data_IF_449688960575
#
_entry.id   IF_449688960575
#
_cell.length_a   1.000
_cell.length_b   1.000
_cell.length_c   1.000
_cell.angle_alpha   90.00
_cell.angle_beta   90.00
_cell.angle_gamma   90.00
#
_symmetry.space_group_name_H-M   'P 1'
#
loop_
_entity.id
_entity.type
_entity.pdbx_description
1 polymer ?
#
# COMPACT_ATOMS: atom_id res chain seq x y z
N UNK A 1 -44.73 14.06 13.97
CA UNK A 1 -44.53 14.75 12.89
C UNK A 1 -43.47 16.14 12.89
N UNK A 2 -43.83 16.85 14.00
CA UNK A 2 -43.29 18.29 14.36
C UNK A 2 -41.66 17.94 14.39
N UNK A 3 -41.33 17.10 15.29
CA UNK A 3 -39.72 17.10 14.80
C UNK A 3 -38.77 17.18 14.24
N UNK A 4 -39.35 16.23 12.78
CA UNK A 4 -38.72 16.38 11.48
C UNK A 4 -38.21 17.43 10.81
N UNK A 5 -38.69 18.15 10.63
CA UNK A 5 -39.19 19.11 10.20
C UNK A 5 -38.31 20.44 10.55
N UNK A 6 -38.32 20.41 12.06
CA UNK A 6 -36.82 21.48 12.62
C UNK A 6 -35.50 21.21 12.22
N UNK A 7 -35.58 19.85 11.89
CA UNK A 7 -33.88 18.81 12.07
C UNK A 7 -33.83 19.72 10.85
N UNK A 8 -34.32 19.36 9.30
CA UNK A 8 -34.50 20.08 7.99
C UNK A 8 -33.80 21.46 7.88
N UNK A 9 -34.76 21.99 8.62
CA UNK A 9 -34.24 23.58 8.60
C UNK A 9 -32.95 23.83 9.31
N UNK A 10 -32.63 23.51 10.28
CA UNK A 10 -31.14 23.40 11.34
C UNK A 10 -30.02 23.00 10.06
N UNK A 11 -30.13 22.07 9.16
CA UNK A 11 -29.14 21.31 8.77
C UNK A 11 -28.54 22.49 7.58
N UNK A 12 -29.75 23.33 6.95
CA UNK A 12 -29.63 24.53 5.85
C UNK A 12 -28.66 25.86 6.22
N UNK A 13 -28.55 25.85 7.13
CA UNK A 13 -27.55 27.21 8.13
C UNK A 13 -26.57 27.21 8.53
N UNK A 14 -25.62 26.68 7.92
CA UNK A 14 -24.08 26.60 8.00
C UNK A 14 -23.41 26.15 6.40
N UNK A 15 -23.52 27.20 5.61
CA UNK A 15 -22.58 26.54 4.33
C UNK A 15 -21.19 26.34 4.43
N UNK A 16 -20.47 26.41 5.29
CA UNK A 16 -18.63 25.73 5.86
C UNK A 16 -18.46 24.61 6.58
N UNK A 17 -19.43 23.50 6.68
CA UNK A 17 -19.49 22.27 7.03
C UNK A 17 -19.44 20.60 5.89
N UNK A 18 -19.82 21.22 5.09
CA UNK A 18 -19.97 20.05 3.66
C UNK A 18 -19.52 19.61 3.06
N UNK A 19 -18.04 19.82 3.30
CA UNK A 19 -16.81 19.48 2.33
C UNK A 19 -16.39 18.12 2.90
N UNK A 20 -16.87 17.66 3.80
CA UNK A 20 -16.43 16.27 4.45
C UNK A 20 -17.20 15.06 4.35
N UNK A 21 -18.21 15.42 4.24
CA UNK A 21 -19.43 14.19 3.98
C UNK A 21 -19.76 13.44 2.43
N UNK A 22 -19.17 13.74 1.33
CA UNK A 22 -19.07 13.22 0.11
C UNK A 22 -18.67 11.80 -0.05
N UNK A 23 -18.26 11.34 0.52
CA UNK A 23 -17.16 10.21 0.64
C UNK A 23 -18.42 9.01 0.69
N UNK A 24 -19.55 8.89 0.81
CA UNK A 24 -19.97 7.54 1.38
C UNK A 24 -21.02 7.08 0.38
N UNK A 25 -21.62 7.76 -0.56
CA UNK A 25 -22.48 7.20 -1.71
C UNK A 25 -21.45 6.75 -3.10
N UNK A 26 -21.54 5.91 -3.40
CA UNK A 26 -20.90 5.29 -4.41
C UNK A 26 -21.94 5.61 -5.25
N UNK A 27 -22.19 6.73 -6.08
CA UNK A 27 -23.45 7.16 -6.90
C UNK A 27 -22.95 6.28 -8.48
N UNK A 28 -23.69 4.95 -8.82
CA UNK A 28 -23.02 4.16 -10.05
C UNK A 28 -23.52 5.41 -11.18
N UNK A 29 -22.81 5.86 -11.55
CA UNK A 29 -22.60 6.28 -13.38
C UNK A 29 -21.85 6.90 -13.20
N UNK A 30 -20.27 5.90 -13.92
CA UNK A 30 -19.20 6.50 -14.58
C UNK A 30 -18.40 5.10 -14.59
N UNK A 31 -18.22 4.83 -16.56
CA UNK A 31 -17.47 4.28 -16.85
C UNK A 31 -16.30 4.21 -16.61
N UNK A 32 -15.38 3.76 -15.72
CA UNK A 32 -13.89 3.66 -15.53
C UNK A 32 -13.75 2.22 -15.52
N UNK A 33 -13.70 1.78 -16.68
CA UNK A 33 -12.63 0.30 -16.67
C UNK A 33 -11.45 0.79 -16.39
N UNK A 34 -11.33 0.76 -15.03
CA UNK A 34 -9.66 -0.35 -14.46
C UNK A 34 -8.98 -0.97 -15.94
N UNK A 35 -8.39 -0.23 -16.54
CA UNK A 35 -7.45 -0.72 -17.69
C UNK A 35 -6.25 -2.25 -16.89
N UNK A 36 -7.23 -3.43 -17.52
CA UNK A 36 -5.99 -4.39 -17.22
C UNK A 36 -4.18 -4.43 -16.82
N UNK A 37 -3.79 -3.12 -17.42
CA UNK A 37 -2.47 -2.83 -17.42
C UNK A 37 -2.51 -1.97 -16.21
N UNK A 38 -3.53 -0.65 -15.76
CA UNK A 38 -3.25 -0.51 -14.64
C UNK A 38 -3.08 -0.92 -13.08
N UNK A 39 -3.92 -2.16 -13.54
CA UNK A 39 -4.57 -2.90 -12.39
C UNK A 39 -3.22 -3.70 -12.05
N UNK A 40 -2.70 -4.59 -12.89
CA UNK A 40 -1.42 -4.50 -13.24
C UNK A 40 -0.09 -4.21 -12.67
N UNK A 41 -0.32 -3.20 -13.06
CA UNK A 41 0.73 -2.09 -12.55
C UNK A 41 0.60 -1.33 -10.96
N UNK A 42 -0.78 -1.56 -10.70
CA UNK A 42 -0.84 -1.07 -9.03
C UNK A 42 -0.80 -2.38 -8.06
N UNK A 43 -0.95 -3.35 -8.74
CA UNK A 43 -0.86 -5.33 -8.11
C UNK A 43 1.09 -4.69 -8.09
N UNK A 44 1.64 -4.65 -9.00
CA UNK A 44 3.07 -4.91 -9.32
C UNK A 44 3.49 -3.95 -8.35
N UNK A 45 3.31 -3.00 -7.84
CA UNK A 45 3.82 -1.91 -7.03
C UNK A 45 3.43 -1.89 -5.92
N UNK A 46 2.69 -2.87 -5.30
CA UNK A 46 1.96 -3.28 -3.92
C UNK A 46 2.96 -4.64 -3.62
N UNK A 47 3.56 -4.96 -4.64
CA UNK A 47 4.62 -6.62 -4.44
C UNK A 47 5.81 -5.66 -4.60
N UNK A 48 6.49 -5.04 -4.91
CA UNK A 48 7.92 -4.68 -5.33
C UNK A 48 8.02 -3.94 -3.64
N UNK A 49 7.16 -3.14 -3.42
CA UNK A 49 7.03 -2.78 -2.61
C UNK A 49 8.07 -2.51 -0.74
N UNK A 50 7.69 -3.43 0.01
CA UNK A 50 8.54 -3.71 0.64
C UNK A 50 8.96 -5.03 0.61
N UNK A 51 8.44 -5.94 -0.10
CA UNK A 51 8.68 -7.26 -0.37
C UNK A 51 9.98 -7.56 -1.10
N UNK A 52 10.69 -6.39 -1.98
CA UNK A 52 11.97 -6.48 -2.21
C UNK A 52 13.19 -7.24 -1.61
N UNK A 53 12.94 -6.97 -0.22
CA UNK A 53 13.49 -7.00 0.89
C UNK A 53 14.02 -8.54 1.37
N UNK A 54 12.41 -8.64 1.63
CA UNK A 54 12.25 -10.53 1.70
C UNK A 54 12.76 -11.35 0.54
N UNK A 55 12.27 -10.90 -0.52
CA UNK A 55 12.45 -11.22 -1.63
C UNK A 55 13.91 -11.19 -2.44
N UNK A 56 15.28 -10.29 -1.70
CA UNK A 56 15.98 -10.48 -1.95
C UNK A 56 16.98 -11.74 -0.97
N UNK A 57 16.32 -11.40 0.59
CA UNK A 57 17.00 -11.89 1.40
C UNK A 57 16.28 -13.70 1.22
N UNK A 58 15.16 -13.95 0.65
CA UNK A 58 15.25 -15.32 0.76
C UNK A 58 15.75 -16.07 -0.97
N UNK A 59 16.44 -15.35 -2.08
CA UNK A 59 17.31 -15.68 -2.86
C UNK A 59 18.80 -16.06 -2.29
N UNK A 60 19.37 -14.71 -1.32
CA UNK A 60 20.56 -15.09 -0.83
C UNK A 60 20.61 -16.53 0.27
N UNK A 61 19.76 -16.94 0.67
CA UNK A 61 19.90 -17.80 1.78
C UNK A 61 19.24 -19.64 0.97
N UNK A 62 18.17 -19.21 0.27
CA UNK A 62 18.20 -20.40 -0.44
C UNK A 62 18.76 -20.74 -1.93
N UNK A 63 19.24 -19.63 -2.30
CA UNK A 63 20.38 -20.24 -3.63
C UNK A 63 19.69 -19.96 -4.66
N UNK A 64 19.35 -19.98 -5.94
CA UNK A 64 18.32 -19.32 -6.72
C UNK A 64 17.68 -20.47 -7.13
N UNK A 65 18.42 -21.74 -7.23
CA UNK A 65 17.00 -22.72 -7.84
C UNK A 65 15.94 -23.14 -6.80
N UNK A 66 16.01 -23.13 -5.66
CA UNK A 66 15.54 -23.30 -4.53
C UNK A 66 14.46 -21.62 -5.03
N UNK A 67 15.36 -20.58 -4.76
CA UNK A 67 14.82 -19.19 -4.68
C UNK A 67 13.48 -19.37 -6.33
N UNK A 68 13.43 -19.93 -7.17
CA UNK A 68 12.89 -20.17 -8.13
C UNK A 68 11.67 -21.03 -8.04
N UNK A 69 12.32 -22.04 -7.43
CA UNK A 69 11.00 -22.77 -7.29
C UNK A 69 9.70 -22.47 -6.01
N UNK A 70 10.16 -21.62 -5.06
CA UNK A 70 9.52 -20.70 -4.21
C UNK A 70 8.53 -19.87 -4.64
N UNK A 71 9.11 -19.40 -5.87
CA UNK A 71 8.65 -18.10 -6.26
C UNK A 71 7.64 -18.50 -7.74
N UNK A 72 7.39 -19.58 -7.99
CA UNK A 72 6.73 -20.54 -8.63
C UNK A 72 5.50 -21.10 -7.51
N UNK A 73 5.67 -21.56 -6.57
CA UNK A 73 4.95 -21.75 -5.77
C UNK A 73 4.07 -20.59 -5.29
N UNK A 74 4.66 -19.72 -4.48
CA UNK A 74 4.18 -18.21 -4.53
C UNK A 74 3.50 -17.76 -5.08
N UNK A 75 3.94 -17.75 -6.48
CA UNK A 75 2.97 -16.97 -7.74
C UNK A 75 1.70 -17.88 -7.68
N UNK A 76 1.63 -19.39 -7.25
CA UNK A 76 0.32 -20.34 -7.64
C UNK A 76 -0.35 -19.75 -6.50
N UNK A 77 -0.15 -19.74 -4.86
CA UNK A 77 -1.08 -19.51 -4.34
C UNK A 77 -1.17 -17.74 -4.13
N UNK A 78 -0.34 -16.99 -5.12
CA UNK A 78 -1.37 -15.71 -5.28
C UNK A 78 -2.60 -15.64 -6.23
N UNK A 79 -2.04 -16.19 -6.95
CA UNK A 79 -3.16 -16.44 -8.62
C UNK A 79 -4.77 -17.38 -7.77
N UNK A 80 -4.18 -18.32 -6.93
CA UNK A 80 -5.50 -18.43 -6.03
C UNK A 80 -5.95 -17.51 -5.26
N UNK A 81 -5.06 -17.35 -4.13
CA UNK A 81 -5.92 -16.18 -3.54
C UNK A 81 -6.53 -15.01 -4.16
N UNK A 82 -5.92 -14.73 -5.03
CA UNK A 82 -6.69 -13.36 -6.12
C UNK A 82 -8.30 -13.66 -6.42
N UNK A 83 -7.89 -15.12 -7.24
CA UNK A 83 -9.39 -15.60 -7.43
C UNK A 83 -10.30 -16.32 -6.67
N UNK A 84 -9.64 -16.32 -5.54
CA UNK A 84 -10.65 -16.99 -4.49
C UNK A 84 -11.13 -15.28 -3.87
N UNK A 85 -10.28 -14.53 -4.11
CA UNK A 85 -11.01 -12.74 -3.32
C UNK A 85 -11.75 -12.10 -4.20
N UNK A 86 -11.53 -12.34 -5.67
CA UNK A 86 -12.50 -11.68 -6.60
C UNK A 86 -13.71 -12.49 -6.74
N UNK A 87 -13.81 -13.89 -6.42
CA UNK A 87 -15.01 -14.56 -6.32
C UNK A 87 -16.18 -14.26 -5.10
N UNK A 88 -15.00 -14.00 -3.62
CA UNK A 88 -16.14 -13.51 -2.89
C UNK A 88 -16.43 -12.07 -2.88
N UNK A 89 -15.95 -11.65 -3.38
CA UNK A 89 -15.86 -9.84 -3.64
C UNK A 89 -17.22 -9.88 -4.95
N UNK A 90 -17.51 -10.37 -5.59
CA UNK A 90 -18.42 -10.86 -6.29
C UNK A 90 -19.66 -11.47 -5.66
N UNK A 91 -19.66 -12.43 -4.84
CA UNK A 91 -21.11 -12.75 -4.12
C UNK A 91 -21.25 -12.40 -3.26
N UNK A 92 -20.55 -11.67 -2.56
CA UNK A 92 -20.43 -11.22 -1.05
C UNK A 92 -20.89 -9.18 -1.22
N UNK A 93 -20.69 -8.48 -2.45
CA UNK A 93 -20.68 -7.27 -3.15
C UNK A 93 -19.93 -6.33 -2.02
N UNK A 94 -18.72 -7.20 -1.34
CA UNK A 94 -18.20 -6.24 -0.60
C UNK A 94 -16.87 -6.00 -0.83
N UNK A 95 -16.19 -4.67 -1.08
CA UNK A 95 -14.78 -4.51 -1.31
C UNK A 95 -13.77 -4.36 -0.34
N UNK A 96 -14.25 -4.48 0.72
CA UNK A 96 -13.38 -4.54 2.08
C UNK A 96 -13.05 -5.85 2.22
N UNK A 97 -11.64 -6.09 2.62
CA UNK A 97 -11.09 -7.12 2.89
C UNK A 97 -11.94 -8.07 4.42
N UNK A 98 -11.77 -7.31 5.62
CA UNK A 98 -12.54 -7.84 6.55
C UNK A 98 -14.08 -7.99 6.84
N UNK A 99 -14.39 -6.84 5.78
CA UNK A 99 -16.49 -7.85 5.41
C UNK A 99 -16.40 -8.75 4.19
N UNK A 100 -14.74 -9.05 3.26
CA UNK A 100 -15.19 -10.40 2.95
C UNK A 100 -15.10 -11.46 3.44
N UNK A 101 -13.98 -11.18 4.14
CA UNK A 101 -13.58 -12.09 5.21
C UNK A 101 -14.69 -12.91 6.51
N UNK A 102 -15.23 -11.56 6.56
CA UNK A 102 -16.43 -11.61 7.70
C UNK A 102 -17.56 -12.37 6.95
N UNK A 103 -18.21 -11.98 5.00
CA UNK A 103 -18.93 -12.73 4.48
C UNK A 103 -18.32 -14.67 4.57
N UNK A 104 -17.28 -14.67 4.02
CA UNK A 104 -16.91 -15.83 3.72
C UNK A 104 -16.20 -16.95 5.07
N UNK A 105 -16.07 -17.01 6.04
CA UNK A 105 -15.51 -17.35 7.37
C UNK A 105 -16.60 -16.65 8.23
N UNK A 106 -16.99 -15.40 8.68
CA UNK A 106 -17.84 -15.38 9.80
C UNK A 106 -16.57 -14.29 10.67
N UNK A 107 -16.82 -14.20 11.80
CA UNK A 107 -16.71 -13.49 13.17
C UNK A 107 -14.45 -13.70 12.74
N UNK A 108 -14.20 -15.04 12.46
CA UNK A 108 -12.82 -15.57 13.06
C UNK A 108 -12.27 -14.92 11.44
N UNK A 109 -12.78 -14.79 10.09
CA UNK A 109 -12.62 -14.55 9.04
C UNK A 109 -12.05 -12.93 8.74
N UNK A 110 -13.07 -12.05 9.53
CA UNK A 110 -12.79 -10.83 9.72
C UNK A 110 -11.52 -10.71 10.04
N UNK A 111 -11.82 -11.48 11.74
CA UNK A 111 -9.94 -11.14 12.28
C UNK A 111 -9.03 -11.56 11.85
N UNK A 112 -9.23 -12.67 10.95
CA UNK A 112 -7.86 -13.00 10.12
C UNK A 112 -7.54 -11.88 9.10
N UNK A 113 -8.20 -11.51 8.27
CA UNK A 113 -8.26 -10.19 7.46
C UNK A 113 -7.58 -8.54 7.92
N UNK A 114 -8.07 -8.55 9.25
CA UNK A 114 -7.60 -7.49 10.27
C UNK A 114 -5.66 -7.73 10.32
N UNK A 115 -5.82 -8.62 10.98
CA UNK A 115 -4.50 -9.31 11.33
C UNK A 115 -3.82 -9.23 10.02
N UNK A 116 -3.94 -9.67 9.41
CA UNK A 116 -3.35 -10.03 7.93
C UNK A 116 -2.65 -8.73 7.78
N UNK A 117 -3.66 -7.75 7.32
CA UNK A 117 -3.46 -6.10 6.68
C UNK A 117 -2.49 -5.42 8.43
N UNK A 118 -2.70 -5.48 9.07
CA UNK A 118 -1.73 -4.99 10.18
C UNK A 118 -0.45 -5.60 10.31
N UNK A 119 -0.27 -6.80 10.06
CA UNK A 119 1.07 -7.16 9.83
C UNK A 119 1.73 -6.62 8.81
N UNK A 120 0.98 -6.55 7.68
CA UNK A 120 1.10 -6.51 6.46
C UNK A 120 1.78 -4.78 6.67
N UNK A 121 1.29 -4.14 6.93
CA UNK A 121 1.49 -2.87 7.56
C UNK A 121 2.85 -1.95 8.28
N UNK A 122 2.81 -3.06 9.54
CA UNK A 122 3.99 -3.16 10.51
C UNK A 122 5.06 -3.64 9.50
N UNK A 123 4.99 -4.51 8.26
CA UNK A 123 6.35 -4.88 7.76
C UNK A 123 6.56 -4.02 6.76
N UNK A 124 5.47 -3.01 6.32
CA UNK A 124 5.94 -1.46 5.15
C UNK A 124 6.85 -1.06 6.35
N UNK A 125 6.42 -0.74 7.17
CA UNK A 125 6.72 0.60 7.47
C UNK A 125 8.02 0.15 8.47
N UNK A 126 8.35 -0.99 8.81
CA UNK A 126 10.11 -2.02 9.46
C UNK A 126 10.32 -2.12 8.32
N UNK A 127 10.12 -2.21 6.86
CA UNK A 127 11.35 -2.47 5.52
C UNK A 127 11.44 -0.77 5.23
N UNK A 128 10.93 0.02 5.20
CA UNK A 128 11.08 1.30 5.20
C UNK A 128 12.06 2.41 6.38
N UNK A 129 11.87 1.72 7.47
CA UNK A 129 12.62 2.48 8.14
C UNK A 129 13.89 1.56 8.47
N UNK A 130 14.15 0.23 7.86
CA UNK A 130 15.50 -0.36 7.58
C UNK A 130 16.19 0.35 6.35
N UNK A 131 15.33 0.23 5.34
CA UNK A 131 16.24 1.29 4.34
C UNK A 131 16.36 2.85 4.13
N UNK A 132 16.13 3.51 5.36
CA UNK A 132 16.12 4.68 5.36
C UNK A 132 17.64 4.81 6.26
N UNK A 133 17.63 3.55 7.45
CA UNK A 133 18.65 3.75 7.99
C UNK A 133 20.02 3.35 7.69
N UNK A 134 19.97 2.09 6.41
CA UNK A 134 20.85 1.92 5.56
C UNK A 134 21.27 2.91 4.74
N UNK A 135 20.44 3.63 3.84
CA UNK A 135 20.68 4.69 2.70
C UNK A 135 21.04 6.00 2.99
N UNK A 136 20.69 6.41 4.19
CA UNK A 136 20.99 7.88 4.58
C UNK A 136 22.12 8.00 4.96
N UNK A 137 23.13 7.33 5.77
CA UNK A 137 24.22 7.41 6.25
C UNK A 137 25.09 7.80 4.83
N UNK A 138 24.88 6.74 4.47
CA UNK A 138 25.77 6.42 2.88
C UNK A 138 25.56 7.65 1.88
N UNK A 139 24.62 7.99 1.86
CA UNK A 139 23.77 8.96 0.89
C UNK A 139 24.66 10.49 1.66
N UNK A 140 24.49 10.79 3.02
CA UNK A 140 25.50 11.93 3.71
C UNK A 140 26.63 11.99 3.82
N UNK A 141 27.73 10.66 3.77
CA UNK A 141 28.78 11.20 3.37
C UNK A 141 29.42 11.50 2.40
N UNK A 142 28.72 10.83 1.36
CA UNK A 142 28.85 11.08 -0.35
C UNK A 142 28.44 12.69 -0.41
N UNK A 143 27.44 13.03 -0.11
CA UNK A 143 27.49 14.50 0.06
C UNK A 143 28.83 15.56 0.65
N UNK A 144 29.08 14.83 1.79
CA UNK A 144 30.22 15.75 2.47
C UNK A 144 31.13 15.78 1.96
N UNK A 145 31.33 14.76 1.83
CA UNK A 145 32.85 14.39 0.92
C UNK A 145 32.70 15.45 -0.73
N UNK A 146 31.67 15.15 -1.29
CA UNK A 146 31.15 16.32 -2.55
C UNK A 146 31.48 17.68 -2.16
N UNK A 147 31.21 18.28 -1.01
CA UNK A 147 30.96 19.62 -0.52
C UNK A 147 32.15 19.92 -0.02
N UNK A 148 33.04 18.87 0.22
CA UNK A 148 34.65 19.24 0.80
C UNK A 148 35.63 19.34 -0.59
N UNK A 149 35.13 18.43 -1.44
CA UNK A 149 35.92 18.42 -2.67
C UNK A 149 35.80 19.78 -3.13
N UNK A 150 34.49 20.63 -3.73
CA UNK A 150 34.50 21.55 -4.07
C UNK A 150 34.94 22.81 -3.63
N UNK A 151 34.85 22.59 -1.71
CA UNK A 151 35.30 24.03 -1.77
C UNK A 151 36.99 23.73 -1.60
N UNK A 152 37.79 23.08 -1.41
CA UNK A 152 38.95 22.40 -1.82
C UNK A 152 38.87 23.22 -3.36
N UNK A 153 37.99 22.92 -4.40
CA UNK A 153 38.56 22.90 -5.81
C UNK A 153 38.29 25.01 -5.92
N UNK A 154 36.91 25.72 -5.20
CA UNK A 154 37.10 27.32 -4.85
C UNK A 154 38.14 27.95 -4.09
N UNK A 155 38.74 26.80 -3.19
CA UNK A 155 40.01 27.78 -2.49
C UNK A 155 41.03 27.91 -3.43
N UNK A 156 41.35 26.65 -4.52
CA UNK A 156 42.68 26.57 -5.22
C UNK A 156 42.45 27.70 -6.63
N UNK A 157 41.29 27.92 -7.11
CA UNK A 157 41.19 28.94 -8.22
C UNK A 157 41.00 30.29 -7.67
N UNK A 158 41.09 30.60 -5.93
CA UNK A 158 41.02 31.60 -5.72
C UNK A 158 42.78 32.26 -5.22
N UNK A 159 43.41 31.36 -5.18
CA UNK A 159 44.87 31.18 -5.31
C UNK A 159 46.11 31.67 -6.30
N UNK A 160 45.62 31.39 -7.41
CA UNK A 160 45.81 31.63 -8.44
C UNK A 160 45.25 33.24 -9.51
#
# INVERSE_FOLDING_TARGET
>A
YAYSRKQSDLLQQNPDLDAESQTFLPKHNAGKNASVSMSVFNLGNAIMGSGILGLSFAMANTGIALFVILLVVVAVFSLYSVHLLLKTANEAGAVVYESLGHKAFGIPGKLAASWSITMQNIGAMSSYLFIIKYELPIVIQLLSDSLCSISSGYILITIF
#
